data_IF_721868171080
#
_entry.id   IF_721868171080
#
_cell.length_a   1.000
_cell.length_b   1.000
_cell.length_c   1.000
_cell.angle_alpha   90.00
_cell.angle_beta   90.00
_cell.angle_gamma   90.00
#
_symmetry.space_group_name_H-M   'P 1'
#
loop_
_entity.id
_entity.type
_entity.pdbx_description
1 polymer ?
#
# COMPACT_ATOMS: atom_id res chain seq x y z
N UNK A 1 -12.54 6.20 -17.37
CA UNK A 1 -11.16 6.78 -16.88
C UNK A 1 -10.67 5.61 -15.20
N UNK A 2 -9.87 5.12 -15.29
CA UNK A 2 -9.40 4.14 -14.26
C UNK A 2 -8.08 4.99 -13.49
N UNK A 3 -8.25 5.29 -12.09
CA UNK A 3 -6.96 5.50 -11.51
C UNK A 3 -6.20 4.50 -11.45
N UNK A 4 -5.21 4.25 -11.49
CA UNK A 4 -4.20 3.40 -11.47
C UNK A 4 -3.19 4.04 -10.82
N UNK A 5 -2.41 3.07 -9.96
CA UNK A 5 -0.99 3.62 -9.11
C UNK A 5 -0.11 2.52 -9.19
N UNK A 6 1.19 2.50 -9.27
CA UNK A 6 2.20 1.38 -9.58
C UNK A 6 2.53 0.51 -7.81
N UNK A 7 2.48 -0.60 -7.99
CA UNK A 7 2.35 -1.53 -6.17
C UNK A 7 3.48 -0.90 -5.45
N UNK A 8 4.62 -0.74 -6.14
CA UNK A 8 6.16 0.05 -5.22
C UNK A 8 5.90 1.51 -5.09
N UNK A 9 4.77 2.21 -5.56
CA UNK A 9 4.67 3.52 -4.82
C UNK A 9 3.67 3.80 -4.38
N UNK A 10 3.38 2.60 -3.29
CA UNK A 10 2.26 2.69 -2.15
C UNK A 10 3.66 2.18 -0.86
N UNK A 11 2.97 2.86 -0.04
CA UNK A 11 3.26 2.56 1.32
C UNK A 11 2.27 1.59 2.62
N UNK A 12 2.76 0.66 2.91
CA UNK A 12 2.04 0.20 3.95
C UNK A 12 2.47 -0.07 5.58
N UNK A 13 1.47 0.87 6.25
CA UNK A 13 2.24 1.07 7.79
C UNK A 13 0.84 0.74 8.67
N UNK A 14 1.41 0.78 9.52
CA UNK A 14 0.30 0.44 11.09
C UNK A 14 -0.57 1.68 10.83
N UNK A 15 -2.10 1.54 10.90
CA UNK A 15 -2.76 2.99 10.88
C UNK A 15 -2.99 3.95 12.15
N UNK A 16 -2.01 3.78 13.34
CA UNK A 16 -1.21 4.52 14.00
C UNK A 16 0.03 5.51 13.68
N UNK A 17 1.01 4.74 12.78
CA UNK A 17 2.12 5.18 12.40
C UNK A 17 2.19 6.91 12.14
N UNK A 18 3.24 7.24 12.90
CA UNK A 18 3.80 8.98 12.66
C UNK A 18 3.59 9.14 10.85
N UNK A 19 3.06 10.32 10.85
CA UNK A 19 2.85 10.98 9.32
C UNK A 19 4.02 11.27 8.66
N UNK A 20 4.36 11.27 7.65
CA UNK A 20 5.39 11.26 6.99
C UNK A 20 5.96 12.91 7.35
N UNK A 21 6.43 13.45 6.76
CA UNK A 21 7.09 14.72 6.28
C UNK A 21 6.70 15.20 4.91
N UNK A 22 6.18 14.49 3.99
CA UNK A 22 5.23 14.75 3.01
C UNK A 22 4.05 14.64 3.17
N UNK A 23 3.51 14.19 4.42
CA UNK A 23 2.11 13.83 5.05
C UNK A 23 1.10 14.49 3.78
N UNK A 24 1.10 16.24 3.88
CA UNK A 24 0.07 17.04 3.06
C UNK A 24 -0.21 16.51 1.35
N UNK A 25 1.44 16.07 0.64
CA UNK A 25 1.00 15.59 -0.25
C UNK A 25 0.30 14.31 -0.55
N UNK A 26 0.58 13.36 0.22
CA UNK A 26 0.02 12.76 0.29
C UNK A 26 -1.81 11.91 0.34
N UNK A 27 -2.19 10.74 -0.10
CA UNK A 27 -3.56 10.36 0.43
C UNK A 27 -3.41 8.84 0.97
N UNK A 28 -4.43 8.70 1.41
CA UNK A 28 -4.52 7.41 2.35
C UNK A 28 -5.75 6.79 2.55
N UNK A 29 -5.64 5.36 3.19
CA UNK A 29 -6.91 4.78 2.64
C UNK A 29 -6.63 3.37 3.92
N UNK A 30 -7.43 2.90 5.13
CA UNK A 30 -7.67 2.19 5.54
C UNK A 30 -8.00 0.65 5.13
N UNK A 31 -6.99 -0.30 4.86
CA UNK A 31 -7.33 -1.43 4.74
C UNK A 31 -7.16 -2.55 5.34
N UNK A 32 -7.51 -4.13 5.11
CA UNK A 32 -7.03 -5.40 6.28
C UNK A 32 -6.20 -6.05 4.99
N UNK A 33 -4.90 -6.70 5.59
CA UNK A 33 -4.24 -7.34 4.07
C UNK A 33 -5.29 -8.60 4.48
N UNK A 34 -5.12 -9.03 2.77
CA UNK A 34 -5.91 -10.44 2.72
C UNK A 34 -4.68 -11.61 2.42
N UNK A 35 -4.01 -10.93 1.70
CA UNK A 35 -2.74 -11.92 1.78
C UNK A 35 -1.67 -11.92 1.75
N UNK A 36 -0.53 -12.33 1.73
CA UNK A 36 1.00 -11.84 1.71
C UNK A 36 1.87 -13.08 0.57
N UNK A 37 2.34 -12.20 -0.44
CA UNK A 37 3.17 -13.15 -1.40
C UNK A 37 4.58 -12.98 -1.51
N UNK A 38 5.13 -13.79 -1.27
CA UNK A 38 6.70 -13.53 -0.95
C UNK A 38 7.28 -14.14 -2.23
N UNK A 39 8.03 -13.29 -2.93
CA UNK A 39 8.74 -13.10 -4.80
C UNK A 39 9.84 -12.94 -4.32
N UNK A 40 11.02 -13.68 -3.99
CA UNK A 40 12.08 -13.42 -3.69
C UNK A 40 12.31 -12.39 -2.42
N UNK A 41 13.39 -11.50 -3.34
CA UNK A 41 13.41 -10.71 -2.12
C UNK A 41 12.51 -9.53 -1.94
N UNK A 42 11.24 -9.53 -2.60
CA UNK A 42 10.11 -8.87 -2.54
C UNK A 42 8.97 -9.45 -1.86
N UNK A 43 8.40 -8.36 -1.34
CA UNK A 43 7.11 -9.04 -0.51
C UNK A 43 5.54 -8.02 -1.09
N UNK A 44 5.02 -8.68 -1.61
CA UNK A 44 4.09 -8.41 -1.77
C UNK A 44 2.21 -8.28 -1.05
N UNK A 45 1.53 -7.29 -0.75
CA UNK A 45 0.53 -7.50 0.61
C UNK A 45 -0.45 -7.06 -0.85
N UNK A 46 -1.88 -7.81 -0.54
CA UNK A 46 -2.96 -7.79 -1.24
C UNK A 46 -3.66 -7.21 0.27
N UNK A 47 -3.96 -5.68 0.12
CA UNK A 47 -4.79 -4.48 1.16
C UNK A 47 -6.52 -4.81 -0.01
N UNK A 48 -7.29 -5.48 1.14
CA UNK A 48 -8.45 -4.97 0.67
C UNK A 48 -9.29 -3.25 1.60
N UNK A 49 -9.59 -2.63 0.97
CA UNK A 49 -9.82 -1.26 1.22
C UNK A 49 -11.46 -1.17 0.69
N UNK A 50 -12.44 -1.39 1.28
CA UNK A 50 -13.71 -1.53 0.73
C UNK A 50 -14.08 -1.97 -0.12
N UNK A 51 -14.57 -1.75 -1.56
CA UNK A 51 -14.62 -3.15 -2.35
C UNK A 51 -13.62 -3.18 -3.37
N UNK A 52 -12.24 -2.58 -2.82
CA UNK A 52 -10.89 -2.56 -4.09
C UNK A 52 -9.96 -3.47 -3.23
N UNK A 53 -9.48 -4.12 -4.07
CA UNK A 53 -8.08 -4.65 -3.57
C UNK A 53 -6.91 -3.97 -4.21
N UNK A 54 -6.03 -3.55 -3.30
CA UNK A 54 -4.90 -2.35 -3.77
C UNK A 54 -3.48 -3.87 -3.58
N UNK A 55 -2.56 -3.65 -4.42
CA UNK A 55 -1.72 -4.79 -4.56
C UNK A 55 -0.15 -3.67 -3.76
N UNK A 56 0.28 -3.79 -2.63
CA UNK A 56 1.15 -2.95 -2.07
C UNK A 56 2.59 -3.67 -2.48
N UNK A 57 4.14 -3.07 -3.02
CA UNK A 57 4.95 -4.27 -2.91
C UNK A 57 6.37 -3.46 -2.26
N UNK A 58 6.67 -4.12 -1.25
CA UNK A 58 7.86 -3.78 -0.81
C UNK A 58 8.94 -4.72 -0.65
N UNK A 59 10.44 -4.23 -0.16
CA UNK A 59 11.72 -4.97 -0.04
C UNK A 59 11.81 -5.51 0.93
N UNK A 60 11.58 -6.94 1.08
CA UNK A 60 12.20 -7.87 2.04
C UNK A 60 13.29 -7.26 3.31
N UNK A 61 14.53 -6.97 2.77
CA UNK A 61 15.55 -6.51 3.47
C UNK A 61 15.18 -5.10 4.21
N UNK A 62 13.92 -4.82 4.06
CA UNK A 62 13.66 -3.05 4.37
C UNK A 62 13.64 -2.95 5.88
N UNK A 63 13.61 -3.88 6.65
CA UNK A 63 13.13 -4.09 7.99
C UNK A 63 11.77 -3.17 8.08
N UNK A 64 11.32 -3.00 7.52
CA UNK A 64 10.13 -2.67 7.73
C UNK A 64 8.71 -4.05 8.34
N UNK A 65 8.24 -3.06 8.75
CA UNK A 65 6.90 -4.48 9.81
C UNK A 65 6.42 -4.95 8.80
N UNK A 66 6.20 -6.61 9.33
CA UNK A 66 5.99 -7.84 8.47
C UNK A 66 4.02 -7.80 8.79
N UNK A 67 3.42 -7.95 7.75
CA UNK A 67 1.93 -7.55 8.24
C UNK A 67 1.58 -9.44 8.15
N UNK A 68 0.17 -9.78 8.61
CA UNK A 68 -0.08 -11.19 8.34
C UNK A 68 -1.58 -10.64 7.74
N UNK A 69 -2.54 -11.68 7.06
CA UNK A 69 -3.83 -11.60 6.76
C UNK A 69 -4.57 -11.35 8.24
N UNK A 70 -5.32 -10.65 7.91
CA UNK A 70 -6.33 -9.89 8.63
C UNK A 70 -5.83 -8.53 9.61
N UNK A 71 -4.41 -8.07 9.54
CA UNK A 71 -4.13 -7.01 10.21
C UNK A 71 -4.99 -5.99 9.54
N UNK A 72 -5.42 -4.87 9.99
CA UNK A 72 -5.64 -3.79 9.90
C UNK A 72 -4.11 -2.54 9.58
N UNK A 73 -4.33 -1.88 7.87
CA UNK A 73 -3.11 -1.52 7.87
C UNK A 73 -3.84 0.07 7.19
N UNK A 74 -2.46 0.76 7.13
CA UNK A 74 -2.37 2.28 6.50
C UNK A 74 -2.42 1.98 5.20
N UNK A 75 -2.56 2.04 3.89
CA UNK A 75 -1.69 2.25 2.73
C UNK A 75 -1.95 3.87 2.26
N UNK A 76 -1.04 4.26 2.16
CA UNK A 76 -0.67 5.43 1.48
C UNK A 76 0.31 5.88 0.10
N UNK A 77 0.23 6.88 -0.69
CA UNK A 77 0.40 7.27 -2.21
C UNK A 77 0.46 8.32 -2.19
N UNK A 78 1.58 9.15 -2.75
CA UNK A 78 1.59 10.67 -2.99
C UNK A 78 0.65 11.11 -4.69
N UNK A 79 -0.01 12.11 -4.22
CA UNK A 79 -0.91 12.46 -5.42
C UNK A 79 -0.50 12.42 -6.87
N UNK A 80 0.63 12.70 -6.88
CA UNK A 80 1.54 12.32 -7.96
C UNK A 80 1.88 11.29 -8.35
N UNK A 81 1.47 10.00 -8.08
CA UNK A 81 1.87 9.00 -8.87
C UNK A 81 0.52 8.22 -9.08
N UNK A 82 -0.75 8.88 -9.32
CA UNK A 82 -1.74 8.20 -9.52
C UNK A 82 -1.49 9.09 -11.22
N UNK A 83 -2.12 7.56 -12.06
CA UNK A 83 -2.46 8.13 -13.51
C UNK A 83 -3.60 7.53 -13.63
N UNK A 84 -4.13 8.15 -14.69
CA UNK A 84 -5.63 7.82 -15.25
C UNK A 84 -5.55 7.92 -16.40
N UNK A 85 -6.25 6.29 -16.58
CA UNK A 85 -6.61 5.50 -18.57
C UNK A 85 -8.01 5.50 -18.36
N UNK A 86 -7.21 5.89 -19.96
CA UNK A 86 -9.08 5.26 -20.85
C UNK A 86 -9.16 3.79 -20.87
N UNK A 87 -10.05 3.22 -20.47
CA UNK A 87 -10.33 1.92 -20.77
C UNK A 87 -10.97 1.87 -22.52
#
# INVERSE_FOLDING_TARGET
>A
MVAIIRPERLRISTPGAPRSTDADQRQSVIGTVADTVYAGPLRKYHVQAGTRMLTVREHVASGQQVYSPGDQVRVDWLRSDVRFVTL
#
